data_IF_166082393234
#
_entry.id   IF_166082393234
#
_cell.length_a   1.000
_cell.length_b   1.000
_cell.length_c   1.000
_cell.angle_alpha   90.00
_cell.angle_beta   90.00
_cell.angle_gamma   90.00
#
_symmetry.space_group_name_H-M   'P 1'
#
loop_
_entity.id
_entity.type
_entity.pdbx_description
1 polymer ?
#
# COMPACT_ATOMS: atom_id res chain seq x y z
N UNK A 1 -8.17 -8.76 15.71
CA UNK A 1 -9.09 -9.83 14.08
C UNK A 1 -10.63 -9.93 14.94
N UNK A 2 -10.72 -10.01 15.46
CA UNK A 2 -12.91 -10.19 15.97
C UNK A 2 -13.22 -8.97 16.13
N UNK A 3 -12.54 -7.95 17.29
CA UNK A 3 -12.64 -7.04 17.49
C UNK A 3 -12.72 -5.79 16.42
N UNK A 4 -12.15 -6.04 15.04
CA UNK A 4 -11.84 -5.35 14.10
C UNK A 4 -13.10 -5.85 12.91
N UNK A 5 -13.40 -7.09 13.27
CA UNK A 5 -14.87 -7.29 12.30
C UNK A 5 -16.10 -6.84 12.60
N UNK A 6 -15.94 -6.97 13.83
CA UNK A 6 -17.33 -6.46 15.05
C UNK A 6 -17.27 -5.03 14.40
N UNK A 7 -16.20 -4.07 14.82
CA UNK A 7 -16.63 -3.05 14.45
C UNK A 7 -16.97 -2.09 13.13
N UNK A 8 -16.37 -3.15 11.88
CA UNK A 8 -16.21 -3.01 10.52
C UNK A 8 -17.95 -3.26 10.22
N UNK A 9 -18.87 -4.66 11.19
CA UNK A 9 -20.23 -4.82 10.88
C UNK A 9 -21.54 -3.54 11.27
N UNK A 10 -20.40 -2.60 12.48
CA UNK A 10 -21.38 -1.62 12.94
C UNK A 10 -21.89 -0.29 12.18
N UNK A 11 -19.92 -0.34 11.29
CA UNK A 11 -20.01 0.73 10.40
C UNK A 11 -21.08 0.36 9.04
N UNK A 12 -21.10 -0.87 8.77
CA UNK A 12 -22.21 -1.22 7.46
C UNK A 12 -23.29 -1.27 8.39
N UNK A 13 -23.62 -1.59 9.28
CA UNK A 13 -25.26 -1.22 9.39
C UNK A 13 -25.65 0.19 9.44
N UNK A 14 -24.71 0.75 9.75
CA UNK A 14 -24.79 2.35 9.75
C UNK A 14 -25.00 3.30 8.70
N UNK A 15 -24.26 2.57 7.95
CA UNK A 15 -24.03 2.95 6.11
C UNK A 15 -25.37 2.85 5.84
N UNK A 16 -25.57 1.72 5.70
CA UNK A 16 -26.95 0.79 5.33
C UNK A 16 -28.26 1.78 5.80
N UNK A 17 -28.22 1.82 7.14
CA UNK A 17 -29.10 2.68 7.60
C UNK A 17 -29.52 3.96 6.76
N UNK A 18 -28.50 4.92 6.91
CA UNK A 18 -28.63 6.29 6.42
C UNK A 18 -28.28 5.71 4.50
N UNK A 19 -28.39 5.00 3.97
CA UNK A 19 -28.44 4.54 2.44
C UNK A 19 -27.44 5.06 1.77
N UNK A 20 -26.17 5.14 2.33
CA UNK A 20 -24.89 5.65 1.85
C UNK A 20 -24.11 4.76 1.98
N UNK A 21 -22.65 4.45 0.62
CA UNK A 21 -21.49 4.07 0.70
C UNK A 21 -20.92 4.77 2.22
N UNK A 22 -20.10 3.74 2.53
CA UNK A 22 -19.40 3.79 3.80
C UNK A 22 -18.52 4.99 3.56
N UNK A 23 -17.52 4.97 2.60
CA UNK A 23 -16.52 5.83 2.46
C UNK A 23 -17.39 7.50 1.96
N UNK A 24 -18.89 7.71 1.55
CA UNK A 24 -19.24 8.93 2.05
C UNK A 24 -19.76 9.01 3.02
N UNK A 25 -20.59 8.21 3.37
CA UNK A 25 -20.86 8.55 5.41
C UNK A 25 -19.68 9.00 6.17
N UNK A 26 -18.27 8.31 6.26
CA UNK A 26 -17.53 9.13 6.90
C UNK A 26 -17.41 10.64 6.05
N UNK A 27 -17.27 10.61 4.56
CA UNK A 27 -17.06 11.86 3.91
C UNK A 27 -17.81 12.93 4.50
N UNK A 28 -19.04 13.16 4.82
CA UNK A 28 -20.00 13.92 4.89
C UNK A 28 -20.45 13.84 6.46
N UNK A 29 -19.42 12.77 7.69
CA UNK A 29 -19.75 13.01 8.80
C UNK A 29 -18.94 14.50 9.70
N UNK A 30 -19.76 15.11 10.72
CA UNK A 30 -19.78 16.35 11.25
C UNK A 30 -17.80 15.94 11.22
N UNK A 31 -16.71 16.49 11.22
CA UNK A 31 -15.37 16.17 11.47
C UNK A 31 -15.35 15.67 13.25
N UNK A 32 -16.06 16.56 14.11
CA UNK A 32 -16.07 16.06 15.53
C UNK A 32 -16.56 14.78 15.76
N UNK A 33 -17.74 13.83 15.04
CA UNK A 33 -17.98 12.75 15.18
C UNK A 33 -16.67 11.59 14.60
N UNK A 34 -16.23 12.44 13.53
CA UNK A 34 -15.19 11.28 13.13
C UNK A 34 -14.18 11.36 14.29
N UNK A 35 -13.51 12.38 15.12
CA UNK A 35 -12.99 12.56 16.06
C UNK A 35 -12.97 11.36 17.57
N UNK A 36 -14.69 11.78 17.37
CA UNK A 36 -14.94 11.43 18.72
C UNK A 36 -14.74 9.42 19.03
N UNK A 37 -15.40 9.38 17.60
CA UNK A 37 -14.73 7.65 17.50
C UNK A 37 -13.48 7.12 16.96
N UNK A 38 -12.68 7.86 17.39
CA UNK A 38 -11.24 7.03 17.30
C UNK A 38 -10.90 7.13 19.01
N UNK A 39 -9.85 6.22 18.98
CA UNK A 39 -9.23 6.04 20.29
C UNK A 39 -7.90 6.64 20.11
N UNK A 40 -7.59 7.36 21.61
CA UNK A 40 -6.41 8.40 21.37
C UNK A 40 -5.59 7.97 22.19
N UNK A 41 -5.88 6.76 22.94
CA UNK A 41 -5.11 6.37 24.60
C UNK A 41 -3.66 6.46 24.57
N UNK A 42 -2.98 5.71 23.04
CA UNK A 42 -1.34 5.95 22.85
C UNK A 42 -1.01 6.50 21.12
N UNK A 43 -2.20 7.72 20.87
CA UNK A 43 -1.16 8.46 20.21
C UNK A 43 -1.22 9.77 19.98
N UNK A 44 -1.48 10.45 21.12
CA UNK A 44 -1.73 11.77 21.62
C UNK A 44 -0.46 12.36 21.44
N UNK A 45 0.68 12.03 21.92
CA UNK A 45 1.91 12.34 21.73
C UNK A 45 2.34 12.88 20.15
N UNK A 46 1.81 12.26 19.28
CA UNK A 46 1.89 12.14 17.74
C UNK A 46 0.92 13.04 16.97
N UNK A 47 -0.51 12.70 17.20
CA UNK A 47 -1.48 13.26 17.06
C UNK A 47 -2.99 13.35 17.94
N UNK A 48 -2.85 14.68 18.57
CA UNK A 48 -4.28 15.34 19.69
C UNK A 48 -5.53 14.83 18.41
N UNK A 49 -6.62 15.21 19.50
CA UNK A 49 -7.71 14.89 19.21
C UNK A 49 -8.54 16.38 18.32
N UNK A 50 -7.38 17.49 18.84
CA UNK A 50 -7.72 19.32 18.35
C UNK A 50 -7.00 18.88 17.20
N UNK A 51 -5.56 18.49 17.09
CA UNK A 51 -5.15 18.42 15.81
C UNK A 51 -5.57 17.54 14.35
N UNK A 52 -5.83 16.44 15.10
CA UNK A 52 -6.93 15.58 14.48
C UNK A 52 -8.23 16.42 14.06
N UNK A 53 -8.90 17.10 14.56
CA UNK A 53 -10.13 17.75 14.10
C UNK A 53 -9.79 19.20 13.10
N UNK A 54 -8.36 19.50 13.59
CA UNK A 54 -7.72 20.54 12.56
C UNK A 54 -7.88 20.35 11.27
N UNK A 55 -7.39 19.06 11.01
CA UNK A 55 -6.93 18.21 9.55
C UNK A 55 -7.96 17.98 9.06
N UNK A 56 -9.19 17.48 9.77
CA UNK A 56 -10.41 17.35 9.01
C UNK A 56 -11.26 18.39 8.78
N UNK A 57 -11.00 19.61 9.49
CA UNK A 57 -12.34 21.21 9.72
C UNK A 57 -10.97 21.50 8.05
N UNK A 58 -9.56 21.54 7.87
CA UNK A 58 -9.12 22.27 6.80
C UNK A 58 -9.21 21.42 5.57
N UNK A 59 -9.39 19.85 5.61
CA UNK A 59 -9.91 19.23 4.64
C UNK A 59 -11.88 19.32 4.30
N UNK A 60 -12.25 20.48 4.69
CA UNK A 60 -13.53 20.47 3.84
C UNK A 60 -13.63 21.16 2.54
N UNK A 61 -12.49 21.86 2.64
CA UNK A 61 -12.36 22.79 1.42
C UNK A 61 -11.83 22.18 0.25
N UNK A 62 -13.05 22.25 -0.63
CA UNK A 62 -12.49 21.16 -1.75
C UNK A 62 -12.68 19.93 -1.84
N UNK A 63 -13.96 19.25 -0.62
CA UNK A 63 -14.53 17.86 -0.35
C UNK A 63 -15.56 17.68 -1.36
N UNK A 64 -16.69 18.48 -1.36
CA UNK A 64 -17.25 18.18 -2.70
C UNK A 64 -16.97 17.72 -4.06
N UNK A 65 -15.82 18.81 -4.44
CA UNK A 65 -15.00 18.67 -5.53
C UNK A 65 -14.55 17.46 -5.58
N UNK A 66 -13.86 16.87 -4.88
CA UNK A 66 -12.78 15.79 -4.49
C UNK A 66 -14.24 14.26 -4.54
N UNK A 67 -14.97 14.58 -3.67
CA UNK A 67 -16.21 13.60 -4.08
C UNK A 67 -16.86 13.51 -5.65
N UNK A 68 -17.04 14.53 -6.10
CA UNK A 68 -17.78 14.31 -7.48
C UNK A 68 -16.41 13.76 -8.66
N UNK A 69 -15.45 14.34 -8.29
CA UNK A 69 -14.03 13.76 -8.92
C UNK A 69 -14.05 12.10 -8.92
N UNK A 70 -13.83 11.77 -7.59
CA UNK A 70 -14.15 10.38 -7.15
C UNK A 70 -15.00 9.24 -7.84
N UNK A 71 -16.39 9.90 -8.16
CA UNK A 71 -17.53 9.31 -8.64
C UNK A 71 -17.48 9.42 -10.24
N UNK A 72 -16.61 10.14 -10.78
CA UNK A 72 -16.37 9.84 -12.21
C UNK A 72 -14.99 8.88 -12.49
N UNK A 73 -13.97 9.82 -11.61
CA UNK A 73 -12.96 9.20 -12.38
C UNK A 73 -12.57 7.19 -11.40
N UNK A 74 -13.19 7.19 -10.49
CA UNK A 74 -12.81 6.10 -9.35
C UNK A 74 -11.54 6.53 -8.98
N UNK A 75 -10.36 5.63 -8.03
CA UNK A 75 -9.34 5.73 -7.31
C UNK A 75 -8.09 4.68 -8.16
N UNK A 76 -6.82 5.45 -8.11
CA UNK A 76 -5.71 4.46 -8.49
C UNK A 76 -5.81 3.25 -8.47
N UNK A 77 -5.23 2.02 -8.88
CA UNK A 77 -5.17 0.68 -8.10
C UNK A 77 -4.10 0.19 -9.27
N UNK A 78 -3.45 -0.61 -8.12
CA UNK A 78 -2.34 -1.56 -8.58
C UNK A 78 -2.95 -3.08 -8.73
N UNK A 79 -2.22 -3.98 -8.96
CA UNK A 79 -2.10 -5.26 -8.62
C UNK A 79 -1.24 -6.14 -8.32
N UNK A 80 -1.38 -7.26 -7.68
CA UNK A 80 -0.47 -8.30 -6.74
C UNK A 80 -0.55 -9.30 -7.61
N UNK A 81 -2.03 -9.49 -8.38
CA UNK A 81 -2.36 -10.88 -9.12
C UNK A 81 -1.07 -11.61 -10.08
N UNK A 82 -0.27 -10.66 -10.60
CA UNK A 82 1.03 -11.17 -11.76
C UNK A 82 2.11 -12.34 -10.77
N UNK A 83 1.85 -11.68 -9.57
CA UNK A 83 3.42 -11.29 -8.92
C UNK A 83 3.52 -12.64 -7.85
N UNK A 84 2.72 -13.59 -8.11
CA UNK A 84 2.54 -14.61 -6.88
C UNK A 84 3.88 -15.58 -7.29
N UNK A 85 4.67 -16.32 -6.13
CA UNK A 85 6.18 -17.05 -6.19
C UNK A 85 5.56 -18.56 -7.03
N UNK A 86 4.45 -19.19 -6.45
CA UNK A 86 4.51 -19.96 -7.29
C UNK A 86 4.12 -20.42 -8.85
N UNK A 87 4.05 -19.18 -9.55
CA UNK A 87 3.71 -18.83 -11.22
C UNK A 87 4.56 -19.50 -11.49
N UNK A 88 4.88 -20.23 -13.06
CA UNK A 88 5.54 -19.78 -13.87
C UNK A 88 6.06 -18.72 -14.22
N UNK A 89 7.18 -18.77 -14.77
CA UNK A 89 7.57 -17.64 -16.03
C UNK A 89 6.96 -16.91 -17.23
N UNK A 90 6.15 -17.95 -17.70
CA UNK A 90 5.49 -17.93 -18.64
C UNK A 90 3.88 -17.17 -18.80
N UNK A 91 3.60 -17.45 -17.44
CA UNK A 91 2.41 -17.20 -16.36
C UNK A 91 2.60 -15.69 -15.61
N UNK A 92 4.01 -15.43 -14.90
CA UNK A 92 4.45 -14.26 -14.95
C UNK A 92 4.40 -13.16 -15.74
N UNK A 93 4.91 -13.73 -16.95
CA UNK A 93 4.96 -12.50 -18.34
C UNK A 93 3.24 -12.43 -18.62
N UNK A 94 2.83 -13.46 -19.31
CA UNK A 94 1.29 -13.31 -19.64
C UNK A 94 0.51 -12.67 -18.61
N UNK A 95 0.64 -12.77 -17.05
CA UNK A 95 -0.83 -11.75 -16.45
C UNK A 95 0.20 -10.58 -15.71
N UNK A 96 1.33 -10.22 -16.57
CA UNK A 96 2.14 -8.75 -16.29
C UNK A 96 1.82 -8.16 -17.55
N UNK A 97 1.54 -8.49 -19.04
CA UNK A 97 1.06 -8.04 -19.93
C UNK A 97 -0.20 -7.86 -19.31
N UNK A 98 -1.21 -8.46 -19.65
CA UNK A 98 -2.79 -8.39 -18.63
C UNK A 98 -3.04 -7.18 -18.22
N UNK A 99 -2.37 -6.96 -17.03
CA UNK A 99 -2.13 -6.20 -16.03
C UNK A 99 -2.02 -4.93 -16.89
N UNK A 100 -1.06 -4.76 -17.19
CA UNK A 100 -0.87 -3.22 -17.96
C UNK A 100 -2.07 -3.02 -18.94
N UNK A 101 -2.14 -4.09 -19.54
CA UNK A 101 -3.47 -3.71 -20.75
C UNK A 101 -4.80 -3.34 -20.24
N UNK A 102 -4.66 -3.48 -18.79
CA UNK A 102 -6.27 -3.63 -18.46
C UNK A 102 -6.15 -2.14 -17.79
N UNK A 103 -4.90 -1.10 -17.99
CA UNK A 103 -4.74 -0.02 -17.37
C UNK A 103 -4.22 0.24 -16.21
N UNK A 104 -4.06 -0.95 -15.69
CA UNK A 104 -3.35 -1.02 -13.93
C UNK A 104 -1.90 -0.14 -14.49
N UNK A 105 -1.85 1.05 -13.58
CA UNK A 105 -0.39 1.97 -13.00
C UNK A 105 0.49 1.62 -12.46
N UNK A 106 0.87 0.36 -12.21
CA UNK A 106 1.35 -0.39 -11.69
C UNK A 106 1.23 -1.97 -11.03
N UNK A 107 2.60 -2.76 -10.84
CA UNK A 107 2.22 -4.59 -10.73
C UNK A 107 3.08 -4.26 -9.64
N UNK A 108 2.42 -5.75 -8.00
CA UNK A 108 3.36 -6.01 -7.42
C UNK A 108 4.10 -7.51 -7.66
N UNK A 109 5.71 -7.63 -7.49
CA UNK A 109 5.99 -9.17 -7.20
C UNK A 109 6.23 -9.27 -5.95
N UNK A 110 5.89 -10.76 -5.70
CA UNK A 110 6.74 -11.63 -5.06
C UNK A 110 7.74 -12.02 -4.78
N UNK A 111 8.39 -11.72 -3.78
CA UNK A 111 10.12 -12.20 -3.44
C UNK A 111 10.31 -13.09 -2.75
N UNK A 112 11.34 -13.61 -2.71
CA UNK A 112 11.39 -14.94 -1.79
C UNK A 112 13.16 -15.03 -0.85
N UNK A 113 13.27 -16.21 -0.58
CA UNK A 113 14.91 -16.55 -0.14
C UNK A 113 15.36 -17.34 -1.16
N UNK A 114 15.65 -16.98 -2.65
CA UNK A 114 16.26 -17.30 -3.82
C UNK A 114 16.41 -15.85 -4.52
N UNK A 115 17.82 -15.28 -4.37
CA UNK A 115 17.83 -14.16 -5.26
C UNK A 115 18.45 -14.43 -6.72
N UNK A 116 18.87 -15.47 -6.97
CA UNK A 116 18.54 -15.75 -8.40
C UNK A 116 17.43 -15.82 -8.86
N UNK A 117 16.25 -16.50 -8.50
CA UNK A 117 14.64 -16.27 -8.87
C UNK A 117 14.33 -14.92 -8.92
N UNK A 118 14.30 -14.58 -8.20
CA UNK A 118 14.08 -13.07 -7.96
C UNK A 118 14.44 -12.15 -8.74
N UNK A 119 15.46 -11.96 -8.88
CA UNK A 119 16.27 -11.30 -10.40
C UNK A 119 15.78 -11.68 -11.69
N UNK A 120 15.92 -13.39 -11.70
CA UNK A 120 15.47 -13.84 -13.10
C UNK A 120 13.56 -12.94 -13.17
N UNK A 121 12.84 -13.39 -12.19
CA UNK A 121 11.70 -12.51 -12.24
C UNK A 121 11.54 -11.31 -12.33
N UNK A 122 12.52 -10.60 -12.01
CA UNK A 122 12.10 -8.97 -11.93
C UNK A 122 12.70 -8.59 -13.36
N UNK A 123 13.71 -9.12 -13.97
CA UNK A 123 13.84 -9.34 -14.99
C UNK A 123 12.79 -9.54 -16.40
N UNK A 124 12.24 -10.53 -16.07
CA UNK A 124 11.41 -10.94 -17.18
C UNK A 124 9.33 -10.61 -16.59
N UNK A 125 9.54 -9.68 -15.32
CA UNK A 125 8.45 -8.53 -15.59
C UNK A 125 8.84 -7.35 -15.86
N UNK A 126 9.91 -6.92 -15.80
CA UNK A 126 10.20 -5.61 -16.12
C UNK A 126 10.19 -5.27 -17.53
N UNK A 127 10.90 -6.36 -18.74
CA UNK A 127 10.82 -7.05 -19.88
C UNK A 127 9.06 -6.81 -20.62
N UNK A 128 8.54 -7.74 -19.54
CA UNK A 128 7.05 -7.41 -20.16
C UNK A 128 6.14 -6.15 -19.58
N UNK A 129 6.37 -5.20 -18.46
CA UNK A 129 5.57 -4.21 -18.69
C UNK A 129 6.20 -2.52 -18.70
N UNK A 130 7.73 -2.75 -18.83
CA UNK A 130 8.82 -1.24 -19.43
C UNK A 130 8.49 -0.70 -18.55
N UNK A 131 8.48 0.39 -18.61
CA UNK A 131 8.31 1.73 -17.08
C UNK A 131 7.45 1.34 -16.18
N UNK A 132 6.34 0.92 -16.54
CA UNK A 132 5.75 0.64 -15.39
C UNK A 132 5.92 0.19 -14.21
N UNK A 133 5.80 1.00 -12.69
CA UNK A 133 6.57 0.91 -11.72
C UNK A 133 6.28 -0.46 -11.14
N UNK A 134 7.01 -1.17 -10.71
CA UNK A 134 7.50 -2.53 -10.18
C UNK A 134 7.37 -2.72 -8.42
N UNK A 135 6.67 -2.82 -7.57
CA UNK A 135 6.79 -3.19 -5.83
C UNK A 135 7.43 -4.45 -5.92
N UNK A 136 8.06 -4.46 -5.15
CA UNK A 136 8.42 -6.11 -4.52
C UNK A 136 7.77 -6.29 -3.08
N UNK A 137 7.49 -7.22 -2.45
CA UNK A 137 6.77 -7.78 -1.44
C UNK A 137 8.12 -8.91 -0.94
N UNK A 138 8.30 -9.09 -0.13
CA UNK A 138 9.02 -9.85 1.10
C UNK A 138 8.02 -10.47 2.39
N UNK A 139 7.27 -10.15 1.91
CA UNK A 139 6.34 -11.01 3.39
C UNK A 139 7.47 -11.00 4.65
N UNK A 140 7.97 -10.50 4.87
CA UNK A 140 8.86 -10.27 6.23
C UNK A 140 10.00 -11.24 6.49
N UNK A 141 10.44 -11.41 5.36
CA UNK A 141 11.49 -13.03 5.66
C UNK A 141 12.76 -13.17 6.13
N UNK A 142 12.78 -11.36 5.65
CA UNK A 142 14.82 -11.29 5.76
C UNK A 142 14.56 -10.15 7.28
N UNK A 143 16.31 -10.83 7.89
CA UNK A 143 16.60 -9.72 8.93
C UNK A 143 17.16 -8.41 8.19
N UNK A 144 17.23 -7.52 9.00
CA UNK A 144 17.36 -6.37 8.18
C UNK A 144 18.28 -6.17 7.94
N UNK A 145 19.83 -6.70 8.44
CA UNK A 145 20.97 -6.44 6.95
C UNK A 145 20.88 -7.66 5.76
N UNK A 146 20.38 -8.38 6.01
CA UNK A 146 19.89 -9.53 4.93
C UNK A 146 18.84 -8.94 3.54
N UNK A 147 18.25 -8.13 4.08
CA UNK A 147 16.82 -7.16 3.45
C UNK A 147 17.66 -5.77 2.44
N UNK A 148 18.97 -5.52 3.82
CA UNK A 148 19.47 -4.14 2.32
C UNK A 148 19.81 -5.12 1.59
N UNK A 149 21.02 -6.34 1.29
CA UNK A 149 21.63 -6.73 0.69
C UNK A 149 21.28 -7.32 -0.36
N UNK A 150 19.44 -8.22 -0.05
CA UNK A 150 18.64 -8.33 -0.85
C UNK A 150 18.45 -7.30 -2.34
N UNK A 151 17.76 -6.38 -1.35
CA UNK A 151 17.28 -4.92 -2.07
C UNK A 151 18.39 -4.22 -3.10
N UNK A 152 19.45 -4.30 -2.77
CA UNK A 152 20.66 -3.88 -3.27
C UNK A 152 21.04 -4.51 -4.56
N UNK A 153 21.21 -6.00 -4.54
CA UNK A 153 20.64 -7.03 -5.41
C UNK A 153 19.87 -6.94 -6.69
N UNK A 154 19.03 -6.16 -6.49
CA UNK A 154 17.39 -6.07 -6.98
C UNK A 154 17.31 -4.54 -7.58
N UNK A 155 18.32 -3.71 -6.93
CA UNK A 155 18.06 -2.38 -7.70
C UNK A 155 18.49 -1.73 -8.92
N UNK A 156 19.19 -2.75 -10.03
CA UNK A 156 19.10 -2.88 -11.25
C UNK A 156 17.93 -3.23 -11.88
N UNK A 157 16.74 -3.34 -11.13
CA UNK A 157 14.91 -3.71 -12.05
C UNK A 157 13.97 -2.40 -11.85
N UNK A 158 14.78 -1.26 -10.52
CA UNK A 158 14.32 -0.41 -10.35
C UNK A 158 12.73 -0.75 -9.45
N UNK A 159 13.10 -1.28 -8.79
CA UNK A 159 11.89 -1.64 -7.71
C UNK A 159 11.44 -0.07 -7.04
N UNK A 160 10.04 -0.18 -7.10
CA UNK A 160 9.70 1.37 -6.65
C UNK A 160 9.09 1.71 -5.22
N UNK A 161 8.88 0.31 -4.32
CA UNK A 161 9.14 -0.27 -3.34
C UNK A 161 9.12 -1.77 -2.55
N UNK A 162 9.78 -1.45 -1.62
CA UNK A 162 9.92 -3.11 -1.00
C UNK A 162 9.10 -2.87 0.37
N UNK A 163 8.08 -3.87 0.33
CA UNK A 163 7.27 -4.19 1.11
C UNK A 163 7.39 -5.18 2.73
N UNK A 164 7.11 -4.63 3.87
CA UNK A 164 7.40 -5.92 4.58
C UNK A 164 9.02 -6.80 4.53
N UNK A 165 10.21 -5.75 4.45
CA UNK A 165 11.06 -6.63 4.14
C UNK A 165 11.89 -7.64 5.57
N UNK A 166 11.57 -6.83 6.35
CA UNK A 166 11.70 -7.88 7.73
C UNK A 166 10.58 -8.10 8.33
N UNK A 167 10.49 -8.36 9.96
CA UNK A 167 9.06 -8.67 10.87
C UNK A 167 8.50 -7.37 11.33
N UNK A 168 7.35 -7.44 11.41
CA UNK A 168 6.65 -6.52 11.61
C UNK A 168 6.56 -6.18 13.03
N UNK A 169 7.63 -6.60 13.93
CA UNK A 169 7.55 -6.11 15.36
C UNK A 169 9.28 -5.79 15.62
N UNK A 170 10.16 -6.08 14.23
CA UNK A 170 11.43 -5.47 14.31
C UNK A 170 10.91 -3.95 14.50
N UNK A 171 11.76 -3.38 15.30
CA UNK A 171 11.81 -2.21 15.85
C UNK A 171 11.92 -0.76 14.99
N UNK A 172 11.01 0.14 14.86
CA UNK A 172 10.86 1.10 14.03
C UNK A 172 12.09 1.49 13.87
N UNK A 173 13.36 2.06 14.42
CA UNK A 173 14.74 2.35 14.15
C UNK A 173 15.53 1.06 13.28
N UNK A 174 14.72 -0.31 13.15
CA UNK A 174 15.41 -0.85 12.39
C UNK A 174 15.11 -1.04 10.78
N UNK A 175 14.10 -0.63 10.78
CA UNK A 175 13.28 -0.33 9.50
C UNK A 175 13.70 0.90 8.34
N UNK A 176 13.84 2.05 9.28
CA UNK A 176 14.55 3.34 9.45
C UNK A 176 15.65 3.39 7.97
N UNK A 177 16.80 2.52 9.13
CA UNK A 177 17.87 1.37 8.22
C UNK A 177 17.96 0.98 6.97
N UNK A 178 17.02 0.43 6.75
CA UNK A 178 16.13 -0.46 5.51
C UNK A 178 16.03 0.53 4.19
N UNK A 179 15.49 1.82 5.10
CA UNK A 179 14.31 2.85 4.47
C UNK A 179 15.45 3.56 2.87
N UNK A 180 16.72 3.97 3.72
CA UNK A 180 17.84 4.53 3.13
C UNK A 180 18.38 4.44 1.87
N UNK A 181 18.02 2.65 1.33
CA UNK A 181 18.88 2.00 0.36
C UNK A 181 18.52 2.58 -1.01
N UNK A 182 16.98 2.68 -1.48
CA UNK A 182 15.94 3.00 -2.50
C UNK A 182 16.41 4.17 -3.26
N UNK A 183 16.70 5.55 -1.84
CA UNK A 183 16.51 6.92 -2.12
C UNK A 183 18.03 7.51 -3.08
N UNK A 184 18.93 7.24 -3.23
CA UNK A 184 20.13 7.74 -3.41
C UNK A 184 20.65 7.35 -4.64
N UNK A 185 19.46 7.09 -5.97
CA UNK A 185 20.11 6.82 -7.58
C UNK A 185 19.02 8.00 -8.28
N UNK A 186 18.53 8.78 -7.81
CA UNK A 186 17.89 9.86 -8.44
C UNK A 186 18.65 11.41 -8.22
N UNK A 187 19.45 11.03 -9.03
CA UNK A 187 20.55 12.21 -9.45
C UNK A 187 19.88 12.77 -11.33
#
# INVERSE_FOLDING_TARGET
MACGALVSALWDIRARREKKPLWLLLSEMPAREIVDVVDFTHIRDALSPEQALDILLAGEDGKAARIAALRVNGFPAYTTSPGWLGYSDEKLVRLSKEAAADGFSMIKLKVDGDINDDRRRMALARQAVGDLPIAIDANQRWEVSEAIEWVNQLAEFNPYWVEEPTSRKCPVHGMADSSHVGQRQSG
#
